data_IF_782400299830
#
_entry.id   IF_782400299830
#
_cell.length_a   1.000
_cell.length_b   1.000
_cell.length_c   1.000
_cell.angle_alpha   90.00
_cell.angle_beta   90.00
_cell.angle_gamma   90.00
#
_symmetry.space_group_name_H-M   'P 1'
#
loop_
_entity.id
_entity.type
_entity.pdbx_description
1 polymer ?
#
# COMPACT_ATOMS: atom_id res chain seq x y z
N UNK A 1 20.39 -7.44 20.07
CA UNK A 1 19.26 -8.62 19.55
C UNK A 1 19.60 -9.97 18.64
N UNK A 2 18.85 -10.86 19.26
CA UNK A 2 19.34 -12.08 18.91
C UNK A 2 19.29 -12.36 17.25
N UNK A 3 20.75 -13.04 16.75
CA UNK A 3 20.31 -13.07 15.25
C UNK A 3 19.46 -14.59 15.25
N UNK A 4 18.03 -14.22 14.71
CA UNK A 4 17.20 -15.11 14.49
C UNK A 4 18.08 -16.29 13.83
N UNK A 5 17.39 -17.40 14.15
CA UNK A 5 18.15 -18.99 13.48
C UNK A 5 17.41 -19.05 11.93
N UNK A 6 18.78 -20.18 11.26
CA UNK A 6 18.68 -20.41 9.93
C UNK A 6 17.12 -21.07 9.56
N UNK A 7 16.43 -21.61 10.49
CA UNK A 7 15.15 -22.32 10.20
C UNK A 7 14.09 -21.50 10.38
N UNK A 8 14.23 -20.57 11.08
CA UNK A 8 13.36 -18.93 11.34
C UNK A 8 13.09 -18.61 10.16
N UNK A 9 14.27 -18.41 9.15
CA UNK A 9 14.58 -17.52 8.27
C UNK A 9 13.95 -18.22 6.99
N UNK A 10 14.06 -19.53 6.82
CA UNK A 10 13.76 -20.45 6.15
C UNK A 10 12.18 -20.78 6.13
N UNK A 11 11.18 -20.68 7.14
CA UNK A 11 9.82 -20.95 7.58
C UNK A 11 9.50 -19.45 6.69
N UNK A 12 9.90 -18.23 6.99
CA UNK A 12 9.86 -16.57 6.25
C UNK A 12 9.51 -16.52 5.23
N UNK A 13 10.54 -17.28 4.57
CA UNK A 13 10.85 -16.90 3.11
C UNK A 13 9.82 -18.03 2.31
N UNK A 14 9.59 -19.23 2.77
CA UNK A 14 8.24 -19.92 2.77
C UNK A 14 6.58 -19.56 2.62
N UNK A 15 6.78 -18.63 3.70
CA UNK A 15 5.88 -17.83 3.87
C UNK A 15 5.87 -16.54 3.07
N UNK A 16 7.08 -16.17 2.78
CA UNK A 16 6.63 -14.83 2.34
C UNK A 16 6.28 -15.49 0.28
N UNK A 17 6.86 -16.76 -0.06
CA UNK A 17 6.46 -17.12 -1.57
C UNK A 17 4.92 -18.04 -1.51
N UNK A 18 4.42 -18.00 -0.39
CA UNK A 18 2.81 -18.36 -0.52
C UNK A 18 2.26 -17.44 -1.73
N UNK A 19 1.72 -18.02 -2.63
CA UNK A 19 0.82 -16.92 -3.68
C UNK A 19 -0.47 -16.70 -2.83
N UNK A 20 -0.92 -15.07 -3.44
CA UNK A 20 -1.57 -13.76 -2.97
C UNK A 20 -2.77 -14.94 -3.00
N UNK A 21 -3.40 -14.23 -1.48
CA UNK A 21 -5.10 -15.03 -1.55
C UNK A 21 -5.52 -13.23 -1.59
N UNK A 22 -6.84 -13.50 -2.02
CA UNK A 22 -7.87 -11.84 -1.58
C UNK A 22 -8.17 -11.29 -0.38
N UNK A 23 -8.00 -10.75 0.26
CA UNK A 23 -8.55 -10.41 0.95
C UNK A 23 -10.05 -10.32 1.68
N UNK A 24 -10.30 -10.91 2.50
CA UNK A 24 -11.79 -11.48 3.36
C UNK A 24 -11.91 -10.65 4.47
N UNK A 25 -12.65 -10.00 4.58
CA UNK A 25 -13.33 -9.70 6.09
C UNK A 25 -13.24 -9.76 7.18
N UNK A 26 -12.50 -10.02 8.16
CA UNK A 26 -12.60 -10.74 9.20
C UNK A 26 -13.74 -10.09 10.67
N UNK A 27 -14.44 -11.10 11.61
CA UNK A 27 -14.65 -10.60 12.09
C UNK A 27 -14.12 -10.06 13.53
N UNK A 28 -13.89 -8.38 14.14
CA UNK A 28 -13.32 -7.79 15.01
C UNK A 28 -13.95 -9.18 16.20
N UNK A 29 -12.99 -9.27 16.96
CA UNK A 29 -12.75 -9.55 18.29
C UNK A 29 -12.17 -8.49 19.09
N UNK A 30 -12.65 -7.37 19.25
CA UNK A 30 -12.14 -6.05 20.26
C UNK A 30 -10.91 -6.40 21.25
N UNK A 31 -9.82 -5.86 20.75
CA UNK A 31 -8.78 -6.08 21.97
C UNK A 31 -8.88 -4.93 22.54
N UNK A 32 -9.10 -4.26 22.89
CA UNK A 32 -9.33 -3.43 23.79
C UNK A 32 -8.59 -3.58 25.40
N UNK A 33 -7.55 -4.45 25.30
CA UNK A 33 -7.25 -5.11 27.03
C UNK A 33 -5.77 -4.42 26.75
N UNK A 34 -5.13 -4.10 26.02
CA UNK A 34 -3.04 -3.96 25.56
C UNK A 34 -2.99 -2.72 25.13
N UNK A 35 -3.56 -1.60 25.42
CA UNK A 35 -2.32 -0.04 24.86
C UNK A 35 -3.31 0.84 26.08
N UNK A 36 -2.02 1.69 26.54
CA UNK A 36 -1.76 2.04 27.87
C UNK A 36 -2.57 3.44 27.04
N UNK A 37 -3.11 4.50 27.83
CA UNK A 37 -4.61 5.19 28.80
C UNK A 37 -4.10 6.59 27.38
N UNK A 38 -3.39 6.82 27.35
CA UNK A 38 -3.11 8.41 26.33
C UNK A 38 -3.15 7.70 24.57
N UNK A 39 -2.76 6.59 24.10
CA UNK A 39 -3.65 5.80 22.67
C UNK A 39 -5.04 5.58 22.83
N UNK A 40 -5.32 5.25 24.21
CA UNK A 40 -6.41 4.86 24.32
C UNK A 40 -7.91 5.95 24.35
N UNK A 41 -7.36 7.10 24.29
CA UNK A 41 -8.00 8.99 24.49
C UNK A 41 -7.87 8.60 23.38
N UNK A 42 -6.74 8.73 22.57
CA UNK A 42 -6.73 9.05 20.73
C UNK A 42 -7.89 8.18 19.76
N UNK A 43 -7.39 7.02 20.25
CA UNK A 43 -8.20 5.91 19.77
C UNK A 43 -9.94 6.20 19.78
N UNK A 44 -10.22 7.06 21.11
CA UNK A 44 -11.80 7.09 21.39
C UNK A 44 -12.46 7.92 20.65
N UNK A 45 -11.80 8.98 20.19
CA UNK A 45 -12.17 10.23 19.27
C UNK A 45 -12.14 9.44 17.43
N UNK A 46 -10.82 8.58 17.73
CA UNK A 46 -10.52 7.95 15.87
C UNK A 46 -11.74 6.72 16.03
N UNK A 47 -11.96 5.83 16.72
CA UNK A 47 -13.19 5.53 16.49
C UNK A 47 -14.83 5.66 15.76
N UNK A 48 -14.46 5.49 14.38
CA UNK A 48 -15.74 5.28 13.36
C UNK A 48 -16.44 3.67 13.92
N UNK A 49 -17.79 3.91 13.73
CA UNK A 49 -18.54 2.64 13.78
C UNK A 49 -17.94 1.65 12.39
N UNK A 50 -17.20 2.10 11.55
CA UNK A 50 -16.73 1.97 10.61
C UNK A 50 -15.97 1.23 10.04
N UNK A 51 -15.07 1.04 11.25
CA UNK A 51 -13.75 0.20 11.39
C UNK A 51 -13.65 -1.07 11.14
N UNK A 52 -13.44 -1.20 9.72
CA UNK A 52 -13.40 -3.19 9.10
C UNK A 52 -11.97 -3.39 9.16
N UNK A 53 -11.81 -4.96 9.66
CA UNK A 53 -11.01 -5.65 9.37
C UNK A 53 -10.64 -6.82 8.53
N UNK A 54 -9.72 -6.95 7.64
CA UNK A 54 -9.66 -7.55 6.43
C UNK A 54 -7.93 -8.22 6.84
N UNK A 55 -8.29 -9.41 6.36
CA UNK A 55 -7.17 -10.18 6.64
C UNK A 55 -6.97 -11.40 5.20
N UNK A 56 -5.87 -11.86 4.58
CA UNK A 56 -5.25 -12.72 3.88
C UNK A 56 -4.49 -13.26 4.41
N UNK A 57 -3.72 -14.50 3.57
CA UNK A 57 -2.57 -15.25 4.28
C UNK A 57 -1.22 -14.35 4.25
N UNK A 58 -0.88 -12.96 3.81
CA UNK A 58 -0.07 -11.96 3.67
C UNK A 58 0.12 -10.70 5.30
N UNK A 59 -1.48 -10.13 4.79
CA UNK A 59 -1.57 -8.94 5.29
C UNK A 59 -2.93 -9.16 6.38
N UNK A 60 -2.53 -8.47 7.35
CA UNK A 60 -3.64 -7.81 8.20
C UNK A 60 -3.93 -6.26 7.77
N UNK A 61 -5.23 -5.88 7.38
CA UNK A 61 -5.32 -4.62 6.98
C UNK A 61 -6.94 -4.03 7.71
N UNK A 62 -6.36 -2.59 8.33
CA UNK A 62 -7.34 -2.59 9.29
C UNK A 62 -8.03 -0.50 8.27
N UNK A 63 -9.34 -0.71 7.87
CA UNK A 63 -10.03 -0.09 6.71
C UNK A 63 -11.17 0.63 7.67
N UNK A 64 -10.54 2.13 7.58
CA UNK A 64 -11.22 3.39 7.96
C UNK A 64 -11.95 4.03 7.26
N UNK A 65 -13.23 4.84 7.41
CA UNK A 65 -13.45 6.18 6.48
C UNK A 65 -12.99 7.43 7.30
N UNK A 66 -12.50 8.45 6.83
CA UNK A 66 -12.21 9.52 7.79
C UNK A 66 -13.00 10.64 7.07
N UNK A 67 -13.83 10.98 7.82
CA UNK A 67 -14.74 12.21 7.55
C UNK A 67 -13.32 13.49 7.30
N UNK A 68 -14.23 14.32 6.95
CA UNK A 68 -13.69 15.34 5.93
C UNK A 68 -13.21 16.62 7.03
N UNK A 69 -13.43 16.76 8.19
CA UNK A 69 -13.15 17.27 9.50
C UNK A 69 -11.85 17.09 9.72
N UNK A 70 -11.20 15.70 9.98
CA UNK A 70 -10.17 14.93 10.40
C UNK A 70 -8.89 15.38 9.44
N UNK A 71 -9.51 15.76 8.53
CA UNK A 71 -8.18 16.26 7.26
C UNK A 71 -7.40 17.18 6.64
N UNK A 72 -6.86 17.93 5.92
CA UNK A 72 -6.73 18.61 4.96
C UNK A 72 -6.99 19.23 3.58
N UNK A 73 -7.58 17.97 3.12
CA UNK A 73 -8.50 17.71 1.78
C UNK A 73 -9.50 18.11 1.21
N UNK A 74 -10.58 19.20 1.88
CA UNK A 74 -11.84 19.65 1.56
C UNK A 74 -12.42 18.68 1.98
N UNK A 75 -13.66 18.92 1.34
CA UNK A 75 -15.03 18.46 1.87
C UNK A 75 -15.36 16.73 1.01
N UNK A 76 -14.22 15.71 1.30
CA UNK A 76 -13.96 14.38 0.92
C UNK A 76 -13.63 13.77 1.99
N UNK A 77 -14.20 12.28 1.35
CA UNK A 77 -14.31 11.35 2.88
C UNK A 77 -12.73 10.50 2.26
N UNK A 78 -11.92 10.17 3.04
CA UNK A 78 -10.91 9.61 2.99
C UNK A 78 -11.04 8.40 3.44
N UNK A 79 -10.54 7.08 2.47
CA UNK A 79 -10.74 5.59 3.22
C UNK A 79 -8.70 5.42 4.08
N UNK A 80 -8.64 5.29 5.11
CA UNK A 80 -7.27 4.90 5.58
C UNK A 80 -7.16 3.58 5.80
N UNK A 81 -6.11 2.96 5.24
CA UNK A 81 -5.70 1.45 5.27
C UNK A 81 -4.54 1.42 6.09
N UNK A 82 -4.45 0.87 7.27
CA UNK A 82 -3.51 0.49 8.07
C UNK A 82 -3.06 -1.40 7.99
N UNK A 83 -1.57 -1.18 7.21
CA UNK A 83 -1.40 -2.68 6.92
C UNK A 83 -0.44 -3.26 7.46
N UNK A 84 -0.56 -4.24 7.76
CA UNK A 84 0.54 -5.21 8.71
C UNK A 84 0.79 -6.49 8.22
N UNK A 85 1.98 -6.59 8.28
CA UNK A 85 2.47 -8.12 7.65
C UNK A 85 2.05 -9.08 8.88
N UNK A 86 1.62 -10.16 7.91
CA UNK A 86 1.02 -11.44 8.94
C UNK A 86 2.47 -12.20 9.93
N UNK A 87 3.63 -12.07 9.29
CA UNK A 87 4.63 -12.60 9.90
C UNK A 87 5.65 -11.82 10.73
N UNK A 88 4.74 -10.55 11.06
CA UNK A 88 5.24 -9.42 11.70
C UNK A 88 7.10 -8.59 11.44
N UNK A 89 6.89 -8.97 9.81
CA UNK A 89 7.89 -8.68 9.18
C UNK A 89 7.83 -6.90 8.72
N UNK A 90 8.91 -6.07 8.69
CA UNK A 90 8.82 -4.41 7.97
C UNK A 90 8.69 -4.97 6.41
N UNK A 91 7.94 -5.80 6.01
CA UNK A 91 8.04 -5.85 5.03
C UNK A 91 7.31 -5.05 4.08
N UNK A 92 7.57 -3.88 2.83
CA UNK A 92 6.91 -3.21 2.02
C UNK A 92 6.98 -3.44 0.69
N UNK A 93 6.19 -4.17 -0.02
CA UNK A 93 5.77 -4.76 -1.70
C UNK A 93 4.79 -3.62 -2.40
N UNK A 94 5.26 -2.79 -3.29
CA UNK A 94 4.38 -1.91 -3.67
C UNK A 94 3.57 -2.67 -4.80
N UNK A 95 3.61 -3.25 -4.81
CA UNK A 95 2.66 -4.20 -5.93
C UNK A 95 1.70 -5.00 -5.39
N UNK A 96 2.01 -5.32 -3.98
CA UNK A 96 1.29 -5.85 -3.07
C UNK A 96 0.32 -5.18 -2.26
N UNK A 97 0.97 -3.73 -2.15
CA UNK A 97 0.31 -2.69 -1.47
C UNK A 97 -0.37 -1.63 -3.13
N UNK A 98 -0.33 -1.72 -3.82
CA UNK A 98 -1.08 -1.65 -4.93
C UNK A 98 -2.27 -2.81 -5.02
N UNK A 99 -2.09 -3.61 -4.93
CA UNK A 99 -3.12 -4.69 -5.19
C UNK A 99 -4.32 -4.71 -3.89
N UNK A 100 -2.97 -4.57 -2.42
CA UNK A 100 -4.58 -3.94 -0.98
C UNK A 100 -5.31 -2.86 -1.74
N UNK A 101 -4.86 -2.13 -1.85
CA UNK A 101 -5.67 -0.88 -2.51
C UNK A 101 -6.59 -1.35 -3.46
N UNK A 102 -6.08 -1.99 -4.69
CA UNK A 102 -7.27 -2.23 -5.78
C UNK A 102 -8.36 -2.94 -4.90
N UNK A 103 -7.74 -4.05 -4.12
CA UNK A 103 -9.24 -5.04 -3.48
C UNK A 103 -9.76 -4.17 -2.53
N UNK A 104 -9.44 -3.51 -1.75
CA UNK A 104 -10.23 -2.62 -0.18
C UNK A 104 -11.35 -1.32 -1.02
N UNK A 105 -10.55 -0.43 -2.14
CA UNK A 105 -10.80 0.89 -2.34
C UNK A 105 -11.23 0.73 -3.84
N UNK A 106 -10.57 -0.25 -4.50
CA UNK A 106 -11.12 -0.06 -6.26
C UNK A 106 -9.86 0.08 -7.02
N UNK A 107 -9.46 -0.39 -7.98
CA UNK A 107 -8.40 0.66 -9.46
C UNK A 107 -8.13 1.68 -9.37
N UNK A 108 -9.33 1.96 -9.81
CA UNK A 108 -9.34 3.90 -10.13
C UNK A 108 -9.43 4.75 -9.13
N UNK A 109 -8.82 4.09 -7.80
CA UNK A 109 -8.60 5.30 -6.67
C UNK A 109 -7.31 5.98 -6.77
N UNK A 110 -6.67 6.92 -5.73
CA UNK A 110 -5.40 7.02 -5.84
C UNK A 110 -5.05 7.03 -4.19
N UNK A 111 -3.80 6.46 -3.96
CA UNK A 111 -3.54 6.67 -2.58
C UNK A 111 -2.19 7.07 -2.23
N UNK A 112 -1.85 8.33 -1.05
CA UNK A 112 -0.99 8.67 -0.60
C UNK A 112 -0.46 7.71 0.45
N UNK A 113 1.08 7.22 1.06
CA UNK A 113 1.75 7.05 1.65
C UNK A 113 2.60 8.44 2.15
N UNK A 114 2.63 8.82 3.68
CA UNK A 114 3.26 9.66 3.82
C UNK A 114 4.68 9.48 4.53
N UNK A 115 5.48 9.83 3.94
CA UNK A 115 6.78 10.03 4.74
C UNK A 115 6.98 11.14 5.90
N UNK A 116 6.25 11.28 6.95
CA UNK A 116 5.83 12.58 7.78
C UNK A 116 7.51 13.42 8.12
N UNK A 117 7.48 14.13 8.43
CA UNK A 117 8.11 15.46 9.04
C UNK A 117 8.59 14.41 10.70
N UNK A 118 9.66 14.81 10.56
CA UNK A 118 10.19 13.93 12.17
C UNK A 118 9.65 14.28 13.82
N UNK A 119 9.00 15.28 13.65
CA UNK A 119 8.18 15.84 14.96
C UNK A 119 6.87 14.93 14.77
N UNK A 120 6.54 14.90 13.81
CA UNK A 120 5.48 13.53 13.33
C UNK A 120 5.69 12.54 13.68
N UNK A 121 6.63 12.15 13.48
CA UNK A 121 7.02 10.79 13.04
C UNK A 121 6.24 9.31 14.17
N UNK A 122 5.56 8.55 13.73
CA UNK A 122 5.16 7.30 14.30
C UNK A 122 5.57 6.22 13.66
N UNK A 123 7.06 5.62 14.86
CA UNK A 123 7.64 4.72 14.24
C UNK A 123 7.19 3.53 15.75
N UNK A 124 6.23 3.20 15.85
CA UNK A 124 5.96 1.79 16.71
C UNK A 124 5.85 1.00 16.55
N UNK A 125 5.29 0.35 15.27
CA UNK A 125 5.31 -0.92 14.62
C UNK A 125 5.41 -1.27 13.40
N UNK A 126 6.05 -2.44 12.81
CA UNK A 126 5.66 -2.39 11.29
C UNK A 126 4.68 -2.41 10.68
N UNK A 127 4.29 -1.17 10.48
CA UNK A 127 2.84 -1.04 9.97
C UNK A 127 2.80 -0.10 9.48
N UNK A 128 2.03 0.31 8.26
CA UNK A 128 2.02 0.90 7.08
C UNK A 128 0.98 1.89 6.89
N UNK A 129 0.60 2.55 5.94
CA UNK A 129 -0.41 4.00 6.20
C UNK A 129 -0.44 4.29 4.77
N UNK A 130 -1.76 3.87 4.09
CA UNK A 130 -2.18 4.04 2.92
C UNK A 130 -3.52 5.24 3.13
N UNK A 131 -3.35 6.23 2.77
CA UNK A 131 -4.48 7.40 2.45
C UNK A 131 -5.25 7.50 1.09
N UNK A 132 -6.32 7.37 0.90
CA UNK A 132 -6.73 6.92 -0.21
C UNK A 132 -8.15 7.74 -0.13
N UNK A 133 -7.73 8.47 -1.63
CA UNK A 133 -8.77 9.35 -2.16
C UNK A 133 -9.65 8.98 -2.69
N UNK A 134 -11.43 9.61 -2.70
CA UNK A 134 -12.26 9.52 -2.87
C UNK A 134 -12.55 9.05 -4.89
N UNK A 135 -12.93 7.73 -5.44
CA UNK A 135 -12.77 7.37 -6.84
C UNK A 135 -13.10 9.20 -7.92
N UNK A 136 -12.79 9.35 -8.32
CA UNK A 136 -12.37 10.62 -9.38
C UNK A 136 -12.04 12.18 -8.81
N UNK A 137 -10.83 11.71 -7.85
CA UNK A 137 -10.02 12.59 -7.04
C UNK A 137 -8.59 12.27 -7.43
N UNK A 138 -7.99 12.62 -8.48
CA UNK A 138 -6.36 12.45 -7.96
C UNK A 138 -5.23 12.99 -7.14
N UNK A 139 -4.19 13.29 -6.86
CA UNK A 139 -3.31 13.50 -6.54
C UNK A 139 -2.37 14.05 -7.51
N UNK A 140 -2.83 15.31 -7.08
CA UNK A 140 -1.95 16.37 -8.29
C UNK A 140 -0.37 16.28 -8.46
N UNK A 141 0.13 14.92 -8.48
CA UNK A 141 1.31 14.77 -8.60
C UNK A 141 1.68 13.25 -9.41
N UNK A 142 2.77 12.94 -9.88
CA UNK A 142 2.85 11.62 -10.33
C UNK A 142 3.13 11.34 -11.61
N UNK A 143 3.16 10.62 -11.89
CA UNK A 143 2.51 9.99 -13.52
C UNK A 143 1.43 9.89 -14.25
N UNK A 144 0.91 10.69 -15.16
CA UNK A 144 -0.24 10.86 -16.30
C UNK A 144 -0.41 9.56 -16.62
N UNK A 145 0.35 8.95 -17.57
CA UNK A 145 0.34 7.81 -18.41
C UNK A 145 1.03 6.63 -17.74
N UNK A 146 0.14 5.82 -17.77
CA UNK A 146 0.22 4.22 -17.49
C UNK A 146 1.15 3.32 -17.71
N UNK A 147 2.23 3.18 -17.31
CA UNK A 147 3.08 2.64 -17.99
C UNK A 147 3.35 1.38 -17.16
N UNK A 148 3.20 0.04 -17.71
CA UNK A 148 3.21 -1.37 -17.38
C UNK A 148 4.04 -2.35 -17.89
N UNK A 149 5.18 -3.05 -17.10
CA UNK A 149 6.05 -3.92 -18.34
C UNK A 149 6.24 -5.48 -17.46
N UNK A 150 6.60 -6.04 -18.49
CA UNK A 150 6.14 -7.45 -17.59
C UNK A 150 6.87 -7.57 -17.03
N UNK A 151 8.50 -7.46 -17.40
CA UNK A 151 9.97 -7.51 -17.03
C UNK A 151 10.73 -6.55 -17.36
N UNK A 152 11.17 -6.22 -15.97
CA UNK A 152 12.04 -4.89 -16.15
C UNK A 152 13.49 -5.67 -15.96
N UNK A 153 13.74 -6.42 -17.12
CA UNK A 153 15.09 -6.12 -16.99
C UNK A 153 16.16 -5.08 -18.01
N UNK A 154 15.38 -4.20 -18.00
CA UNK A 154 16.20 -2.93 -18.15
C UNK A 154 17.37 -2.33 -17.39
N UNK A 155 17.81 -1.75 -18.51
CA UNK A 155 18.85 -0.60 -17.84
C UNK A 155 19.35 0.10 -16.71
N UNK A 156 17.13 0.33 -16.16
CA UNK A 156 17.21 1.50 -15.70
C UNK A 156 16.36 0.69 -14.70
N UNK A 157 16.80 -0.85 -13.94
CA UNK A 157 16.04 -1.25 -12.84
C UNK A 157 15.39 -2.58 -13.21
N UNK A 158 15.16 -3.19 -11.89
CA UNK A 158 14.12 -4.37 -11.77
C UNK A 158 13.42 -4.33 -11.01
N UNK A 159 12.09 -5.17 -11.65
CA UNK A 159 10.74 -5.20 -10.89
C UNK A 159 10.59 -6.73 -10.81
N UNK A 160 10.07 -8.05 -9.54
CA UNK A 160 9.65 -8.72 -9.81
C UNK A 160 8.46 -9.37 -10.93
N UNK A 161 8.53 -10.49 -11.78
CA UNK A 161 7.50 -10.66 -12.17
C UNK A 161 6.36 -10.83 -11.75
N UNK A 162 4.64 -10.94 -12.28
CA UNK A 162 3.88 -10.64 -12.06
C UNK A 162 3.55 -12.20 -11.10
N UNK A 163 2.77 -11.94 -10.04
CA UNK A 163 2.50 -13.46 -9.84
C UNK A 163 0.83 -14.02 -10.92
N UNK A 164 0.78 -15.05 -10.38
CA UNK A 164 -0.33 -15.62 -11.20
C UNK A 164 -1.33 -15.60 -10.92
N UNK A 165 -1.98 -14.75 -12.44
CA UNK A 165 -3.57 -13.98 -12.12
C UNK A 165 -3.67 -12.78 -11.57
N UNK A 166 -2.40 -12.33 -11.00
CA UNK A 166 -2.28 -11.20 -10.67
C UNK A 166 -1.64 -10.03 -11.85
N UNK A 167 -1.25 -10.74 -12.85
CA UNK A 167 -1.08 -9.99 -14.36
C UNK A 167 -2.02 -8.91 -14.61
N UNK A 168 -1.72 -7.51 -14.80
CA UNK A 168 -2.82 -6.70 -15.01
C UNK A 168 -2.71 -6.54 -16.61
N UNK A 169 -3.45 -5.69 -17.19
CA UNK A 169 -3.90 -6.19 -18.79
C UNK A 169 -3.23 -4.58 -18.96
N UNK A 170 -2.95 -4.55 -20.66
CA UNK A 170 -2.25 -3.42 -21.24
C UNK A 170 -0.67 -3.42 -21.08
N UNK A 171 -0.02 -4.54 -20.22
CA UNK A 171 1.54 -4.29 -20.48
C UNK A 171 1.79 -4.32 -21.97
N UNK A 172 3.08 -3.05 -21.68
CA UNK A 172 3.71 -2.70 -23.11
C UNK A 172 5.11 -3.96 -23.13
N UNK A 173 5.40 -3.87 -24.11
CA UNK A 173 6.83 -4.69 -24.00
C UNK A 173 8.09 -3.27 -23.88
N UNK A 174 9.35 -3.94 -23.69
CA UNK A 174 10.53 -3.21 -22.80
C UNK A 174 11.02 -1.96 -24.26
N UNK A 175 10.70 -2.68 -25.88
CA UNK A 175 10.69 -1.39 -26.38
C UNK A 175 9.74 -0.71 -26.37
N UNK A 176 8.56 -0.79 -26.73
CA UNK A 176 7.65 0.17 -26.44
C UNK A 176 7.93 1.47 -25.12
N UNK A 177 8.54 0.53 -24.17
CA UNK A 177 8.98 1.25 -22.67
C UNK A 177 9.91 2.64 -23.38
N UNK A 178 10.76 1.69 -24.06
CA UNK A 178 11.79 2.67 -24.24
C UNK A 178 11.37 4.35 -25.63
N UNK A 179 10.56 3.70 -26.39
CA UNK A 179 10.03 4.62 -27.03
C UNK A 179 9.27 5.69 -26.32
N UNK A 180 8.42 5.26 -25.27
CA UNK A 180 7.58 6.34 -24.54
C UNK A 180 8.39 7.22 -23.69
N UNK A 181 9.24 6.55 -22.89
CA UNK A 181 10.18 7.02 -22.40
C UNK A 181 11.31 8.43 -23.75
N UNK A 182 11.73 7.66 -24.74
CA UNK A 182 12.33 8.77 -25.85
C UNK A 182 11.60 10.05 -25.55
N UNK A 183 9.87 9.82 -26.31
CA UNK A 183 9.19 10.77 -26.80
C UNK A 183 8.84 11.78 -25.58
N UNK A 184 8.85 10.97 -24.34
CA UNK A 184 8.22 11.97 -23.26
C UNK A 184 9.73 13.07 -23.01
N UNK A 185 10.69 12.71 -22.78
CA UNK A 185 12.18 13.02 -23.00
C UNK A 185 12.65 14.01 -23.94
N UNK A 186 11.98 14.03 -25.39
CA UNK A 186 11.94 15.12 -26.07
C UNK A 186 11.35 16.21 -26.23
N UNK A 187 9.80 15.84 -25.52
CA UNK A 187 8.72 16.88 -25.66
C UNK A 187 9.73 17.58 -24.46
N UNK A 188 9.95 17.87 -23.13
CA UNK A 188 10.03 18.06 -21.86
C UNK A 188 11.70 18.89 -22.66
N UNK A 189 12.45 18.06 -23.68
CA UNK A 189 13.64 18.93 -23.71
C UNK A 189 13.11 20.21 -24.68
N UNK A 190 12.59 20.36 -25.44
CA UNK A 190 12.04 21.49 -26.04
C UNK A 190 11.29 22.71 -25.75
N UNK A 191 11.08 22.84 -24.24
CA UNK A 191 10.74 23.39 -23.74
C UNK A 191 11.81 24.67 -23.00
N UNK A 192 12.88 24.86 -23.44
CA UNK A 192 14.14 25.69 -23.22
C UNK A 192 14.47 26.51 -24.49
#
# INVERSE_FOLDING_TARGET
MAKRTSKERALRRKAMLRKWEPLRKTISISSSDKLGSKLAELEKDLKSEDNEMYANNRYTVQKETIPSERHGFGDIELTWLSIKANDDSARHDWREFQQIKNELCGPEREAIEVYPAESRLVDGANQFHLWVLPEGTGVPCGWWDRIVVEENTTEFGSQRPFEQGLRPDGIITEKEFHRKVSIAQRETGNRD
#
